data_IF_639201725839
#
_entry.id   IF_639201725839
#
_cell.length_a   1.000
_cell.length_b   1.000
_cell.length_c   1.000
_cell.angle_alpha   90.00
_cell.angle_beta   90.00
_cell.angle_gamma   90.00
#
_symmetry.space_group_name_H-M   'P 1'
#
loop_
_entity.id
_entity.type
_entity.pdbx_description
1 polymer ?
#
# COMPACT_ATOMS: atom_id res chain seq x y z
N UNK A 1 -34.81 -15.65 -1.60
CA UNK A 1 -33.57 -15.77 -1.81
C UNK A 1 -32.30 -14.79 -2.04
N UNK A 2 -31.91 -14.10 -1.51
CA UNK A 2 -31.49 -13.48 -1.50
C UNK A 2 -30.04 -13.30 -2.47
N UNK A 3 -30.08 -13.21 -3.82
CA UNK A 3 -29.18 -13.25 -4.73
C UNK A 3 -27.37 -13.00 -3.81
N UNK A 4 -26.74 -14.50 -3.94
CA UNK A 4 -25.48 -14.05 -3.21
C UNK A 4 -25.02 -12.95 -4.09
N UNK A 5 -24.64 -11.67 -3.47
CA UNK A 5 -24.05 -10.49 -4.23
C UNK A 5 -22.77 -11.01 -4.38
N UNK A 6 -22.01 -11.55 -5.65
CA UNK A 6 -20.96 -11.54 -5.95
C UNK A 6 -20.02 -10.87 -5.15
N UNK A 7 -19.32 -10.60 -3.48
CA UNK A 7 -18.17 -9.73 -3.11
C UNK A 7 -17.42 -9.69 -4.35
N UNK A 8 -17.20 -8.46 -4.76
CA UNK A 8 -15.85 -8.52 -5.87
C UNK A 8 -14.76 -7.24 -4.94
N UNK A 9 -13.97 -8.05 -4.25
CA UNK A 9 -12.65 -7.50 -3.98
C UNK A 9 -11.67 -7.48 -5.12
N UNK A 10 -11.16 -6.00 -4.59
CA UNK A 10 -10.15 -5.48 -5.49
C UNK A 10 -9.00 -4.67 -4.72
N UNK A 11 -7.72 -5.53 -5.45
CA UNK A 11 -6.91 -4.64 -5.07
C UNK A 11 -6.42 -3.48 -5.82
N UNK A 12 -6.37 -2.12 -5.05
CA UNK A 12 -5.70 -1.03 -5.75
C UNK A 12 -4.87 -0.15 -4.94
N UNK A 13 -3.90 -0.15 -6.15
CA UNK A 13 -2.04 -0.02 -5.93
C UNK A 13 -2.63 1.09 -6.46
N UNK A 14 -2.16 2.55 -5.72
CA UNK A 14 -2.07 3.75 -5.86
C UNK A 14 -0.49 4.02 -6.54
N UNK A 15 -0.42 4.86 -7.49
CA UNK A 15 1.36 4.87 -8.05
C UNK A 15 1.45 6.39 -9.01
N UNK A 16 2.17 6.69 -8.63
CA UNK A 16 2.08 8.24 -9.22
C UNK A 16 3.55 8.71 -9.69
N UNK A 17 3.96 9.30 -10.74
CA UNK A 17 5.77 9.75 -10.89
C UNK A 17 5.91 10.54 -10.00
N UNK A 18 5.10 11.90 -9.56
CA UNK A 18 5.54 12.73 -9.13
C UNK A 18 5.77 12.38 -6.94
N UNK A 19 7.22 11.82 -6.91
CA UNK A 19 7.49 11.70 -5.73
C UNK A 19 8.72 12.75 -5.12
N UNK A 20 8.26 13.33 -4.20
CA UNK A 20 9.57 14.87 -4.33
C UNK A 20 10.62 14.29 -3.94
N UNK A 21 10.95 13.10 -2.95
CA UNK A 21 12.13 12.39 -2.46
C UNK A 21 13.18 11.75 -3.33
N UNK A 22 12.39 10.94 -4.12
CA UNK A 22 12.78 10.12 -5.37
C UNK A 22 11.69 9.99 -6.33
N UNK A 23 12.12 10.86 -8.03
CA UNK A 23 10.89 11.25 -8.54
C UNK A 23 10.90 10.02 -9.57
N UNK A 24 9.51 9.28 -10.20
CA UNK A 24 9.59 8.69 -10.98
C UNK A 24 9.84 7.04 -10.36
N UNK A 25 10.24 7.02 -8.61
CA UNK A 25 10.61 5.81 -8.38
C UNK A 25 9.76 4.69 -8.55
N UNK A 26 8.73 4.95 -8.83
CA UNK A 26 7.45 3.85 -9.41
C UNK A 26 8.09 3.12 -10.59
N UNK A 27 8.71 3.68 -11.03
CA UNK A 27 9.50 2.83 -12.53
C UNK A 27 10.99 2.79 -12.53
N UNK A 28 11.37 3.60 -11.30
CA UNK A 28 12.98 2.85 -10.92
C UNK A 28 13.19 1.68 -10.96
N UNK A 29 14.18 1.09 -11.65
CA UNK A 29 14.63 -0.90 -11.60
C UNK A 29 15.42 -0.99 -10.85
N UNK A 30 15.06 -2.14 -9.87
CA UNK A 30 15.00 -3.08 -9.01
C UNK A 30 16.18 -4.04 -9.58
N UNK A 31 16.09 -4.34 -10.09
CA UNK A 31 17.32 -5.63 -11.52
C UNK A 31 16.89 -5.01 -12.64
N UNK A 32 17.26 -5.98 -13.65
CA UNK A 32 17.56 -5.68 -14.88
C UNK A 32 16.71 -5.86 -15.22
N UNK A 33 15.65 -6.50 -15.24
CA UNK A 33 13.82 -6.51 -15.31
C UNK A 33 12.66 -5.93 -15.22
N UNK A 34 12.78 -5.53 -13.77
CA UNK A 34 11.94 -5.24 -12.94
C UNK A 34 12.07 -4.11 -12.32
N UNK A 35 10.81 -3.23 -12.61
CA UNK A 35 10.57 -1.58 -11.78
C UNK A 35 10.20 -1.87 -10.34
N UNK A 36 10.10 -0.93 -9.65
CA UNK A 36 9.46 -1.01 -8.29
C UNK A 36 8.12 -1.62 -8.80
N UNK A 37 7.07 -0.87 -9.54
CA UNK A 37 5.53 -1.05 -9.82
C UNK A 37 5.77 -2.91 -10.34
N UNK A 38 6.83 -3.47 -11.13
CA UNK A 38 6.80 -4.78 -11.44
C UNK A 38 6.81 -5.89 -9.94
N UNK A 39 7.55 -5.39 -9.16
CA UNK A 39 7.68 -6.14 -7.92
C UNK A 39 6.81 -6.04 -7.19
N UNK A 40 6.12 -5.03 -7.21
CA UNK A 40 4.88 -4.95 -6.14
C UNK A 40 3.60 -5.53 -7.00
N UNK A 41 3.22 -5.83 -8.03
CA UNK A 41 2.30 -6.49 -9.01
C UNK A 41 2.98 -8.02 -9.08
N UNK A 42 4.27 -8.38 -9.31
CA UNK A 42 4.64 -9.94 -9.41
C UNK A 42 4.40 -10.04 -8.06
N UNK A 43 4.36 -9.81 -6.65
CA UNK A 43 4.44 -10.30 -5.71
C UNK A 43 2.88 -10.44 -5.65
N UNK A 44 2.00 -9.54 -5.50
CA UNK A 44 0.72 -9.41 -5.28
C UNK A 44 -0.31 -10.39 -6.24
N UNK A 45 0.65 -11.08 -7.15
CA UNK A 45 -0.01 -12.05 -8.40
C UNK A 45 -0.46 -13.13 -7.87
N UNK A 46 0.32 -13.81 -6.64
CA UNK A 46 0.85 -14.76 -6.30
C UNK A 46 -0.31 -15.26 -5.01
N UNK A 47 -1.29 -13.94 -4.35
CA UNK A 47 -2.32 -14.01 -3.51
C UNK A 47 -3.63 -15.17 -3.81
N UNK A 48 -3.94 -15.70 -3.08
CA UNK A 48 -5.28 -16.48 -3.43
C UNK A 48 -6.88 -15.69 -3.31
N UNK A 49 -6.05 -14.58 -2.35
CA UNK A 49 -7.84 -13.58 -2.24
C UNK A 49 -7.77 -12.60 -3.29
N UNK A 50 -6.79 -11.58 -3.38
CA UNK A 50 -7.08 -11.36 -4.68
C UNK A 50 -6.78 -11.69 -5.98
N UNK A 51 -8.33 -11.26 -6.61
CA UNK A 51 -8.96 -11.78 -8.01
C UNK A 51 -8.83 -10.63 -9.02
N UNK A 52 -8.57 -9.62 -8.89
CA UNK A 52 -8.47 -7.85 -9.43
C UNK A 52 -7.36 -7.11 -9.04
N UNK A 53 -6.45 -6.66 -9.85
CA UNK A 53 -5.66 -5.66 -9.64
C UNK A 53 -5.74 -4.68 -10.53
N UNK A 54 -5.82 -3.49 -9.98
CA UNK A 54 -6.12 -2.55 -10.61
C UNK A 54 -5.06 -1.23 -10.27
N UNK A 55 -4.01 -0.60 -10.83
CA UNK A 55 -3.03 0.64 -10.60
C UNK A 55 -4.26 2.00 -10.69
N UNK A 56 -4.10 2.45 -9.45
CA UNK A 56 -4.94 3.64 -9.49
C UNK A 56 -4.04 4.81 -9.39
N UNK A 57 -3.21 5.14 -10.95
CA UNK A 57 -2.59 6.42 -10.95
C UNK A 57 -2.98 7.97 -11.17
N UNK A 58 -3.24 8.58 -11.51
CA UNK A 58 -3.05 10.74 -11.95
C UNK A 58 -4.05 10.53 -13.39
N UNK A 59 -4.57 11.68 -13.39
CA UNK A 59 -5.04 12.35 -14.79
C UNK A 59 -3.70 13.19 -15.78
N UNK A 60 -2.97 13.13 -14.92
CA UNK A 60 -1.54 14.13 -15.22
C UNK A 60 -0.54 13.56 -16.44
N UNK A 61 -0.16 14.60 -17.09
CA UNK A 61 0.84 13.87 -18.04
C UNK A 61 1.59 13.17 -18.00
N UNK A 62 2.54 13.56 -16.75
CA UNK A 62 3.64 12.74 -16.48
C UNK A 62 3.66 11.34 -15.72
N UNK A 63 2.01 11.11 -15.48
CA UNK A 63 1.61 9.66 -15.38
C UNK A 63 1.29 8.70 -16.31
N UNK A 64 1.79 9.45 -17.58
CA UNK A 64 0.84 8.40 -18.98
C UNK A 64 1.69 7.40 -19.06
N UNK A 65 3.52 7.69 -18.59
CA UNK A 65 3.95 6.52 -18.60
C UNK A 65 4.07 4.96 -17.88
N UNK A 66 3.03 5.15 -16.31
CA UNK A 66 2.19 4.09 -15.40
C UNK A 66 1.49 3.79 -16.50
N UNK A 67 0.75 4.08 -16.68
CA UNK A 67 -0.99 3.67 -17.34
C UNK A 67 -0.12 3.34 -19.13
N UNK A 68 0.47 3.38 -19.67
CA UNK A 68 0.92 2.19 -20.74
C UNK A 68 1.94 1.69 -20.33
N UNK A 69 2.87 1.72 -19.50
CA UNK A 69 3.19 0.52 -18.60
C UNK A 69 2.06 -0.26 -18.04
N UNK A 70 1.21 -0.52 -17.26
CA UNK A 70 0.16 -1.48 -17.40
C UNK A 70 -0.92 -1.91 -18.11
N UNK A 71 -0.53 -0.96 -19.02
CA UNK A 71 -1.65 -1.18 -20.17
C UNK A 71 -0.73 -2.72 -21.29
N UNK A 72 0.63 -2.53 -21.28
CA UNK A 72 1.24 -3.57 -21.89
C UNK A 72 1.39 -4.90 -21.43
N UNK A 73 0.77 -4.74 -19.71
CA UNK A 73 0.81 -6.03 -18.96
C UNK A 73 -0.79 -6.56 -18.83
N UNK A 74 -1.74 -5.94 -19.79
CA UNK A 74 -2.75 -6.15 -19.69
C UNK A 74 -3.45 -6.04 -18.23
N UNK A 75 -2.75 -5.14 -17.40
CA UNK A 75 -3.32 -4.63 -16.24
C UNK A 75 -4.58 -3.46 -16.01
N UNK A 76 -6.07 -3.97 -15.26
CA UNK A 76 -6.56 -2.76 -15.61
C UNK A 76 -5.72 -1.58 -14.63
N UNK A 77 -6.09 -0.76 -14.83
CA UNK A 77 -5.85 0.88 -14.35
C UNK A 77 -7.27 2.20 -14.39
N UNK A 78 -6.75 2.32 -13.38
CA UNK A 78 -8.19 3.72 -13.18
C UNK A 78 -6.80 5.02 -13.30
N UNK A 79 -7.61 6.60 -13.70
CA UNK A 79 -6.57 7.48 -14.04
C UNK A 79 -7.66 8.68 -13.06
N UNK A 80 -7.12 9.31 -11.68
CA UNK A 80 -8.15 10.22 -11.30
C UNK A 80 -7.61 11.51 -10.64
N UNK A 81 -8.43 12.20 -9.36
CA UNK A 81 -7.24 13.49 -8.92
C UNK A 81 -5.66 13.17 -8.54
N UNK A 82 -4.80 13.40 -8.85
CA UNK A 82 -3.42 14.03 -8.25
C UNK A 82 -3.26 14.17 -7.03
N UNK A 83 -4.37 15.40 -6.35
CA UNK A 83 -4.45 16.35 -5.06
C UNK A 83 -5.41 15.21 -4.44
N UNK A 84 -6.40 14.54 -4.23
CA UNK A 84 -7.29 14.16 -3.71
C UNK A 84 -6.92 11.93 -4.15
N UNK A 85 -6.55 11.78 -3.12
CA UNK A 85 -5.97 9.67 -3.31
C UNK A 85 -7.11 9.70 -2.68
N UNK A 86 -8.01 10.08 -1.68
CA UNK A 86 -9.07 9.32 -1.15
C UNK A 86 -10.34 8.99 -2.55
N UNK A 87 -10.55 10.37 -2.87
CA UNK A 87 -11.64 10.62 -4.26
C UNK A 87 -10.90 9.45 -5.37
N UNK A 88 -10.00 9.47 -5.89
CA UNK A 88 -9.28 8.39 -6.67
C UNK A 88 -9.27 6.78 -6.22
N UNK A 89 -9.62 6.91 -4.81
CA UNK A 89 -9.67 5.38 -4.52
C UNK A 89 -11.50 5.11 -4.74
N UNK A 90 -12.29 6.46 -4.34
CA UNK A 90 -13.49 5.78 -4.36
C UNK A 90 -13.60 6.06 -5.75
N UNK A 91 -13.91 6.80 -6.84
CA UNK A 91 -14.29 6.62 -8.02
C UNK A 91 -13.39 5.35 -8.28
N UNK A 92 -12.24 4.94 -8.36
CA UNK A 92 -11.79 3.47 -9.40
C UNK A 92 -12.60 2.44 -8.36
N UNK A 93 -12.73 2.08 -7.63
CA UNK A 93 -13.64 1.46 -6.54
C UNK A 93 -15.21 1.58 -7.10
N UNK A 94 -15.89 2.59 -7.25
CA UNK A 94 -17.03 2.91 -7.85
C UNK A 94 -16.79 2.08 -9.49
N UNK A 95 -15.71 2.62 -9.97
CA UNK A 95 -15.98 2.17 -11.59
C UNK A 95 -15.46 0.67 -12.05
N UNK A 96 -14.69 0.04 -10.90
CA UNK A 96 -14.88 -1.51 -11.19
C UNK A 96 -15.90 -2.23 -9.96
N UNK A 97 -17.04 -1.68 -9.73
CA UNK A 97 -17.48 -2.55 -8.51
C UNK A 97 -17.06 -2.94 -7.49
N UNK A 98 -16.12 -3.17 -6.60
CA UNK A 98 -15.39 -3.33 -6.00
C UNK A 98 -16.82 -3.23 -4.49
N UNK A 99 -16.60 -4.38 -4.15
CA UNK A 99 -17.38 -4.37 -2.27
C UNK A 99 -16.61 -3.84 -1.36
N UNK A 100 -15.42 -4.48 -1.87
CA UNK A 100 -14.24 -5.15 -0.43
C UNK A 100 -12.55 -4.29 -1.42
N UNK A 101 -12.17 -3.36 -0.53
CA UNK A 101 -11.04 -2.82 -1.04
C UNK A 101 -9.56 -3.60 -0.71
N UNK A 102 -9.10 -4.02 -0.81
CA UNK A 102 -7.34 -4.15 -0.61
C UNK A 102 -6.78 -2.81 -1.15
N UNK A 103 -6.06 -1.69 0.21
CA UNK A 103 -4.81 -0.74 -0.56
C UNK A 103 -3.51 -1.06 -0.40
N UNK A 104 -2.77 -0.86 -1.07
CA UNK A 104 -1.60 -1.63 -1.39
C UNK A 104 -1.00 0.31 -2.34
N UNK A 105 0.23 0.40 -1.36
CA UNK A 105 1.51 1.50 -1.99
C UNK A 105 2.26 0.84 -2.68
N UNK A 106 2.32 1.24 -4.26
CA UNK A 106 3.47 0.95 -5.30
C UNK A 106 4.84 1.35 -5.30
N UNK A 107 5.42 1.84 -3.73
CA UNK A 107 6.79 1.61 -2.93
C UNK A 107 7.07 0.85 -2.18
N UNK A 108 6.22 -0.09 -2.24
CA UNK A 108 6.47 -1.40 -1.39
C UNK A 108 6.81 -2.35 -2.34
N UNK A 109 7.77 -2.68 -2.57
CA UNK A 109 8.59 -3.69 -3.76
C UNK A 109 8.46 -5.25 -3.14
N UNK A 110 8.70 -5.83 -1.65
CA UNK A 110 8.54 -6.52 -1.07
C UNK A 110 7.39 -6.57 -0.31
N UNK A 111 6.49 -6.37 -0.50
CA UNK A 111 4.85 -6.20 -0.33
C UNK A 111 4.79 -8.04 0.15
N UNK A 112 4.28 -8.53 1.08
CA UNK A 112 4.28 -10.50 1.03
C UNK A 112 2.68 -10.50 0.54
N UNK A 113 2.56 -11.60 0.05
CA UNK A 113 1.02 -11.77 -0.67
C UNK A 113 0.36 -12.55 0.69
N UNK A 114 1.43 -13.40 1.29
CA UNK A 114 0.87 -14.45 2.27
C UNK A 114 -0.04 -13.61 3.42
N UNK A 115 0.84 -12.29 3.74
CA UNK A 115 0.13 -11.34 4.91
C UNK A 115 -1.05 -10.60 4.36
N UNK A 116 -0.95 -10.56 2.94
CA UNK A 116 -2.44 -9.71 2.28
C UNK A 116 -3.43 -10.62 2.35
N UNK A 117 -3.39 -11.95 1.88
CA UNK A 117 -4.13 -13.28 2.32
C UNK A 117 -4.86 -13.13 3.83
N UNK A 118 -3.77 -13.44 4.69
CA UNK A 118 -4.38 -13.57 6.17
C UNK A 118 -4.87 -12.16 6.77
N UNK A 119 -4.28 -11.04 6.31
CA UNK A 119 -5.70 -9.57 6.77
C UNK A 119 -7.31 -10.45 5.77
N UNK A 120 -6.82 -10.24 4.52
CA UNK A 120 -8.20 -10.41 3.88
C UNK A 120 -9.09 -11.31 4.22
N UNK A 121 -8.88 -12.62 4.99
CA UNK A 121 -9.47 -13.63 5.23
C UNK A 121 -9.74 -13.24 6.57
N UNK A 122 -8.97 -12.86 7.44
CA UNK A 122 -9.80 -12.30 8.88
C UNK A 122 -10.61 -10.99 8.72
N UNK A 123 -10.54 -10.11 7.82
CA UNK A 123 -11.15 -9.11 7.37
C UNK A 123 -12.83 -10.12 7.13
N UNK A 124 -12.63 -10.85 6.19
CA UNK A 124 -13.85 -11.30 5.74
C UNK A 124 -14.57 -12.34 6.91
N UNK A 125 -13.78 -12.62 7.74
CA UNK A 125 -14.42 -13.57 8.77
C UNK A 125 -15.25 -12.75 10.22
N UNK A 126 -14.69 -11.69 9.85
CA UNK A 126 -15.39 -10.63 11.19
C UNK A 126 -15.89 -9.79 11.21
N UNK A 127 -16.65 -9.47 9.85
CA UNK A 127 -17.28 -8.47 9.47
C UNK A 127 -16.98 -6.85 10.08
N UNK A 128 -15.44 -6.58 9.52
CA UNK A 128 -14.84 -5.56 10.02
C UNK A 128 -15.59 -4.14 8.82
N UNK A 129 -15.04 -3.28 9.27
CA UNK A 129 -15.48 -2.29 7.94
C UNK A 129 -14.26 -1.90 7.20
N UNK A 130 -13.42 -1.86 8.40
CA UNK A 130 -11.27 -1.48 7.96
C UNK A 130 -10.83 -2.29 8.66
N UNK A 131 -9.83 -2.87 8.26
CA UNK A 131 -8.38 -3.14 9.19
C UNK A 131 -6.77 -3.15 8.27
N UNK A 132 -6.00 -3.25 9.28
CA UNK A 132 -5.30 -3.21 8.67
C UNK A 132 -3.81 -3.72 8.87
N UNK A 133 -2.66 -3.98 9.02
CA UNK A 133 -1.38 -4.40 9.15
C UNK A 133 -0.15 -3.46 10.27
N UNK A 134 -0.97 -2.46 10.17
CA UNK A 134 -0.13 -0.76 10.45
C UNK A 134 -1.19 -0.59 11.91
N UNK A 135 -0.51 -0.08 12.77
CA UNK A 135 -1.26 0.57 14.04
C UNK A 135 -1.49 2.19 13.72
N UNK A 136 -2.83 2.50 13.33
CA UNK A 136 -2.52 4.03 12.84
C UNK A 136 -2.84 4.88 14.00
N UNK A 137 -3.27 4.68 15.11
CA UNK A 137 -3.48 5.44 16.55
C UNK A 137 -2.09 5.58 16.89
N UNK A 138 -1.13 4.74 16.70
CA UNK A 138 -0.04 3.91 17.34
C UNK A 138 0.98 4.76 16.21
N UNK A 139 1.50 5.50 15.48
CA UNK A 139 2.00 5.47 14.15
C UNK A 139 3.38 5.40 14.54
N UNK A 140 4.16 4.75 16.04
CA UNK A 140 5.52 4.44 16.29
C UNK A 140 4.93 2.87 16.60
N UNK A 141 3.90 2.65 16.57
CA UNK A 141 3.99 1.06 17.25
C UNK A 141 3.54 0.18 15.45
N UNK A 142 4.07 -0.43 15.11
CA UNK A 142 4.17 -1.67 14.46
C UNK A 142 5.20 -2.66 14.42
N UNK A 143 4.90 -3.58 14.36
CA UNK A 143 5.50 -5.34 14.75
C UNK A 143 5.70 -5.61 13.36
N UNK A 144 4.84 -5.37 11.65
CA UNK A 144 5.66 -5.07 10.80
C UNK A 144 6.65 -4.78 10.17
N UNK A 145 7.59 -4.73 9.47
CA UNK A 145 8.86 -3.66 8.96
C UNK A 145 7.80 -2.59 8.11
N UNK A 146 8.23 -1.56 7.94
CA UNK A 146 7.86 -0.22 7.24
C UNK A 146 8.10 -0.76 5.74
N UNK A 147 7.10 -0.64 4.81
CA UNK A 147 6.96 -1.48 3.71
C UNK A 147 6.00 -2.70 3.44
N UNK A 148 5.49 -3.32 4.32
CA UNK A 148 4.59 -4.21 4.43
C UNK A 148 3.13 -4.04 5.39
N UNK A 149 2.53 -2.32 4.87
CA UNK A 149 1.18 -2.22 5.09
C UNK A 149 0.40 -2.72 4.19
N UNK A 150 -0.66 -3.43 4.76
CA UNK A 150 -1.66 -3.45 4.12
C UNK A 150 -3.20 -3.36 4.54
N UNK A 151 -3.79 -2.61 4.13
CA UNK A 151 -5.15 -2.04 4.60
C UNK A 151 -6.47 -2.64 4.08
N UNK A 152 -7.52 -3.09 4.06
CA UNK A 152 -8.45 -3.76 3.69
C UNK A 152 -9.56 -2.95 4.10
N UNK A 153 -10.88 -2.45 3.49
CA UNK A 153 -11.92 -1.49 3.78
C UNK A 153 -13.05 -2.25 3.18
N UNK A 154 -14.39 -1.99 3.31
CA UNK A 154 -15.57 -2.25 3.04
C UNK A 154 -15.74 -0.75 1.54
N UNK A 155 -16.86 -0.79 0.37
CA UNK A 155 -16.94 0.33 -0.73
C UNK A 155 -17.63 1.14 0.80
N UNK A 156 -18.96 0.63 1.35
CA UNK A 156 -19.97 1.71 2.22
C UNK A 156 -18.45 2.45 2.90
N UNK A 157 -17.61 1.79 3.91
CA UNK A 157 -16.58 2.43 4.57
C UNK A 157 -15.89 3.75 4.11
N UNK A 158 -15.42 2.87 2.72
CA UNK A 158 -14.79 4.05 1.75
C UNK A 158 -15.54 5.43 1.35
N UNK A 159 -17.19 4.98 1.04
CA UNK A 159 -17.84 6.18 0.68
C UNK A 159 -18.25 6.86 1.98
N UNK A 160 -18.54 6.82 2.87
CA UNK A 160 -18.51 7.49 4.23
C UNK A 160 -17.51 7.71 4.33
N UNK A 161 -16.01 7.58 4.47
CA UNK A 161 -14.78 8.85 4.19
C UNK A 161 -15.12 9.59 3.22
N UNK A 162 -15.06 8.97 1.82
CA UNK A 162 -15.28 9.93 0.86
C UNK A 162 -16.33 11.36 1.13
N UNK A 163 -17.65 11.24 1.51
CA UNK A 163 -18.39 12.34 1.59
C UNK A 163 -17.80 13.07 3.24
N UNK A 164 -17.07 12.57 3.81
CA UNK A 164 -17.40 13.31 5.41
C UNK A 164 -15.48 13.62 5.65
N UNK A 165 -14.49 13.09 4.75
CA UNK A 165 -13.05 13.26 5.41
C UNK A 165 -12.78 14.79 4.56
N UNK A 166 -12.31 16.04 5.63
CA UNK A 166 -12.29 17.56 4.94
C UNK A 166 -10.70 17.64 5.26
N UNK A 167 -9.85 17.19 5.73
CA UNK A 167 -8.25 17.18 6.37
C UNK A 167 -7.40 16.89 5.44
N UNK A 168 -6.32 17.97 4.90
CA UNK A 168 -5.55 17.15 3.96
C UNK A 168 -4.82 15.84 4.09
N UNK A 169 -4.82 15.37 5.08
CA UNK A 169 -4.26 13.92 5.80
C UNK A 169 -4.98 12.94 5.84
N UNK A 170 -6.11 13.30 5.50
CA UNK A 170 -7.56 12.16 5.25
C UNK A 170 -7.79 12.10 3.99
N UNK A 171 -7.42 13.09 3.11
CA UNK A 171 -7.66 12.97 1.39
C UNK A 171 -6.45 12.51 0.83
N UNK A 172 -5.28 12.88 1.66
CA UNK A 172 -3.82 12.33 1.06
C UNK A 172 -3.92 10.79 1.17
N UNK A 173 -4.10 10.48 2.44
CA UNK A 173 -3.74 8.98 3.22
C UNK A 173 -4.50 8.06 2.96
N UNK A 174 -5.99 8.34 2.89
CA UNK A 174 -7.04 7.61 2.33
C UNK A 174 -7.79 7.04 3.53
N UNK A 175 -6.83 6.20 4.90
CA UNK A 175 -7.63 5.18 5.52
C UNK A 175 -7.18 6.36 6.96
N UNK A 176 -7.14 7.46 7.11
CA UNK A 176 -6.82 8.60 9.01
C UNK A 176 -7.95 8.71 9.26
N UNK A 177 -9.37 8.61 8.00
CA UNK A 177 -10.95 9.32 8.83
C UNK A 177 -10.94 7.78 9.49
N UNK A 178 -10.88 6.44 8.87
CA UNK A 178 -11.23 5.45 9.78
C UNK A 178 -10.92 5.24 10.81
N UNK A 179 -9.72 5.32 10.86
CA UNK A 179 -8.88 5.29 12.21
C UNK A 179 -9.58 6.37 14.15
N UNK A 180 -9.51 7.87 12.78
CA UNK A 180 -10.09 8.77 13.78
C UNK A 180 -11.23 8.65 14.20
N UNK A 181 -12.28 8.23 13.65
CA UNK A 181 -13.81 7.31 13.74
C UNK A 181 -14.41 5.80 14.40
N UNK A 182 -13.18 5.55 15.30
CA UNK A 182 -13.67 4.22 15.90
C UNK A 182 -15.04 4.33 16.16
N UNK A 183 -15.72 4.82 16.25
CA UNK A 183 -17.45 4.78 17.54
C UNK A 183 -18.00 4.58 16.31
N UNK A 184 -17.32 4.82 14.41
CA UNK A 184 -18.06 4.86 13.35
C UNK A 184 -17.92 3.52 12.58
N UNK A 185 -16.56 3.01 12.50
CA UNK A 185 -16.25 1.90 11.54
C UNK A 185 -15.98 1.10 12.90
N UNK A 186 -16.50 -0.39 12.71
CA UNK A 186 -15.94 -1.55 13.55
C UNK A 186 -14.15 -2.05 12.74
N UNK A 187 -13.25 -1.31 13.37
CA UNK A 187 -12.19 -1.76 13.07
C UNK A 187 -11.13 -2.70 13.74
N UNK A 188 -10.06 -2.93 13.43
CA UNK A 188 -8.87 -3.66 14.36
C UNK A 188 -7.77 -3.78 13.16
N UNK A 189 -6.41 -3.81 13.89
CA UNK A 189 -5.25 -4.39 13.20
C UNK A 189 -4.57 -5.72 13.42
N UNK A 190 -4.25 -6.35 12.60
CA UNK A 190 -3.16 -7.23 12.96
C UNK A 190 -1.77 -7.28 13.42
N UNK A 191 -1.00 -7.90 14.43
CA UNK A 191 0.03 -8.18 14.93
C UNK A 191 0.80 -8.96 14.04
N UNK A 192 2.25 -8.57 13.65
CA UNK A 192 3.12 -9.81 13.50
C UNK A 192 3.32 -10.39 14.98
N UNK A 193 3.65 -11.84 14.49
CA UNK A 193 4.16 -12.22 16.41
C UNK A 193 5.48 -12.13 16.57
N UNK A 194 6.35 -11.58 15.90
CA UNK A 194 7.41 -10.89 16.35
C UNK A 194 7.53 -9.41 16.03
N UNK A 195 8.22 -8.84 16.33
CA UNK A 195 8.64 -7.52 16.37
C UNK A 195 9.93 -7.19 15.51
N UNK A 196 9.40 -7.24 13.93
CA UNK A 196 10.31 -6.56 12.94
C UNK A 196 10.40 -5.06 12.50
N UNK A 197 9.65 -4.05 13.69
CA UNK A 197 9.42 -2.46 12.87
C UNK A 197 10.58 -1.82 12.87
N UNK A 198 11.84 -2.27 13.29
CA UNK A 198 13.41 -1.75 13.26
C UNK A 198 13.24 -1.46 11.69
N UNK A 199 13.25 -2.54 11.02
CA UNK A 199 13.50 -2.63 9.45
C UNK A 199 12.88 -1.89 8.54
N UNK A 200 13.02 -1.32 7.70
CA UNK A 200 12.47 -0.50 6.56
C UNK A 200 12.96 -0.65 5.36
N UNK A 201 11.80 -1.35 4.62
CA UNK A 201 11.66 -1.87 3.24
C UNK A 201 10.81 -1.69 2.19
N UNK A 202 9.94 -0.05 2.10
CA UNK A 202 9.77 0.36 0.96
C UNK A 202 10.66 1.42 0.95
N UNK A 203 10.47 2.19 -0.34
CA UNK A 203 10.85 2.90 -1.57
C UNK A 203 10.89 4.08 -1.34
N UNK A 204 11.63 5.51 -0.37
CA UNK A 204 11.07 6.94 -0.52
C UNK A 204 12.55 7.46 -1.11
N UNK A 205 13.89 6.99 -0.65
CA UNK A 205 14.89 7.95 -1.23
C UNK A 205 15.55 6.54 -2.03
N UNK A 206 16.87 7.11 -2.38
CA UNK A 206 17.43 6.49 -3.56
C UNK A 206 18.32 4.90 -2.37
N UNK A 207 18.84 5.23 -0.95
CA UNK A 207 18.78 4.72 -0.09
C UNK A 207 18.38 3.39 0.26
N UNK A 208 17.13 3.93 0.10
CA UNK A 208 15.68 2.72 0.18
C UNK A 208 15.68 1.38 -1.43
N UNK A 209 16.00 2.08 -2.50
CA UNK A 209 16.14 1.40 -3.20
C UNK A 209 17.40 0.75 -3.62
N UNK A 210 18.98 1.38 -3.02
CA UNK A 210 19.95 0.12 -2.81
C UNK A 210 19.73 -0.83 -1.70
N UNK A 211 18.81 -0.40 -0.81
CA UNK A 211 18.76 -1.74 0.25
C UNK A 211 17.77 -3.02 -0.68
N UNK A 212 16.64 -2.43 -1.67
CA UNK A 212 15.98 -3.04 -2.15
C UNK A 212 16.82 -4.23 -3.03
N UNK A 213 17.40 -3.15 -3.92
CA UNK A 213 17.99 -3.70 -5.27
C UNK A 213 19.53 -5.02 -4.52
N UNK A 214 19.65 -4.71 -3.05
CA UNK A 214 20.45 -5.73 -2.43
C UNK A 214 19.90 -6.90 -2.34
N UNK A 215 18.46 -7.04 -1.74
CA UNK A 215 17.62 -7.70 -1.03
C UNK A 215 17.15 -8.90 -2.24
N UNK A 216 16.71 -7.78 -3.58
CA UNK A 216 16.59 -8.60 -4.87
C UNK A 216 17.74 -9.81 -5.30
N UNK A 217 18.72 -8.80 -5.29
CA UNK A 217 20.21 -9.63 -5.82
C UNK A 217 20.51 -11.21 -5.11
N UNK A 218 19.97 -10.88 -3.72
CA UNK A 218 20.80 -11.85 -2.68
C UNK A 218 19.69 -13.16 -2.70
N UNK A 219 18.43 -12.27 -2.69
CA UNK A 219 17.21 -13.63 -2.34
C UNK A 219 16.83 -13.84 -4.01
N UNK A 220 17.23 -15.11 -4.41
CA UNK A 220 16.82 -15.72 -5.86
C UNK A 220 14.97 -16.36 -6.27
N UNK A 221 14.77 -16.48 -5.09
CA UNK A 221 13.34 -17.35 -4.66
C UNK A 221 12.90 -15.96 -5.10
N UNK A 222 11.62 -16.63 -6.07
CA UNK A 222 10.26 -15.69 -5.68
C UNK A 222 8.85 -16.75 -6.08
N UNK A 223 7.72 -15.67 -5.30
CA UNK A 223 8.37 -14.46 -4.93
C UNK A 223 8.80 -14.72 -3.37
N UNK A 224 9.24 -13.27 -3.06
CA UNK A 224 10.32 -13.27 -1.81
C UNK A 224 8.80 -13.26 -0.31
N UNK A 225 9.17 -13.80 0.32
CA UNK A 225 8.06 -13.70 1.54
C UNK A 225 8.95 -12.52 2.67
N UNK A 226 8.21 -12.08 3.63
CA UNK A 226 8.51 -11.59 5.09
C UNK A 226 9.56 -12.49 5.57
N UNK A 227 9.51 -13.30 5.86
CA UNK A 227 10.56 -14.73 6.54
C UNK A 227 12.07 -14.67 5.65
N UNK A 228 12.04 -14.79 4.20
CA UNK A 228 12.93 -14.93 3.35
C UNK A 228 14.24 -13.08 3.98
N UNK A 229 13.44 -12.21 3.83
CA UNK A 229 13.75 -10.87 3.96
C UNK A 229 13.96 -11.05 5.08
N UNK A 230 13.50 -11.35 6.52
CA UNK A 230 14.33 -10.76 7.81
C UNK A 230 15.34 -11.92 8.21
N UNK A 231 15.06 -13.02 7.54
CA UNK A 231 16.68 -13.72 7.36
C UNK A 231 18.05 -13.33 6.70
N UNK A 232 17.65 -12.65 5.79
CA UNK A 232 18.42 -11.77 5.10
C UNK A 232 19.07 -11.16 5.95
N UNK A 233 18.46 -10.20 6.81
CA UNK A 233 18.47 -8.58 7.31
C UNK A 233 19.41 -8.98 8.05
N UNK A 234 18.88 -9.97 9.04
CA UNK A 234 19.48 -10.47 10.83
C UNK A 234 21.04 -10.55 10.28
N UNK A 235 21.36 -11.49 9.07
CA UNK A 235 22.75 -12.21 8.70
C UNK A 235 23.57 -11.26 8.61
N UNK A 236 22.71 -10.22 7.69
CA UNK A 236 23.66 -9.06 6.79
C UNK A 236 23.42 -7.97 7.60
N UNK A 237 23.90 -7.33 8.64
CA UNK A 237 23.51 -6.22 9.84
C UNK A 237 24.23 -4.62 8.50
N UNK A 238 25.02 -4.95 7.82
CA UNK A 238 25.83 -3.67 7.04
C UNK A 238 24.50 -3.41 6.27
N UNK A 239 23.76 -4.03 5.70
CA UNK A 239 22.10 -4.22 4.81
C UNK A 239 21.58 -3.03 5.40
N UNK A 240 20.75 -3.44 6.85
CA UNK A 240 20.21 -2.61 7.55
C UNK A 240 20.52 -1.12 7.77
N UNK A 241 22.05 -0.78 7.76
CA UNK A 241 22.51 0.44 8.36
C UNK A 241 22.26 1.52 6.59
N UNK A 242 22.05 0.80 5.37
CA UNK A 242 21.80 1.62 4.49
C UNK A 242 20.98 2.56 4.35
N UNK A 243 19.69 2.35 4.98
CA UNK A 243 19.18 3.60 5.18
C UNK A 243 18.42 3.55 6.64
N UNK A 244 19.35 3.34 7.27
CA UNK A 244 18.70 3.35 8.71
C UNK A 244 18.66 5.21 9.46
N UNK A 245 19.49 5.94 8.58
CA UNK A 245 18.91 7.10 8.83
C UNK A 245 17.78 7.77 8.36
N UNK A 246 17.15 7.04 7.10
CA UNK A 246 15.89 7.72 6.75
C UNK A 246 14.29 8.13 7.37
N UNK A 247 14.02 8.84 7.46
CA UNK A 247 12.83 9.62 8.76
C UNK A 247 11.72 8.62 7.45
N UNK A 248 10.84 8.30 8.64
CA UNK A 248 9.21 8.09 8.06
C UNK A 248 8.21 9.73 8.58
N UNK A 249 8.75 9.83 7.75
CA UNK A 249 7.71 11.61 8.06
C UNK A 249 6.73 11.76 7.05
N UNK A 250 6.24 10.93 5.76
CA UNK A 250 5.21 11.75 5.05
C UNK A 250 3.58 11.98 5.30
N UNK A 251 3.46 10.52 6.54
CA UNK A 251 1.90 10.94 7.26
C UNK A 251 2.42 12.74 8.51
N UNK A 252 3.47 12.93 9.07
CA UNK A 252 3.50 14.07 9.84
C UNK A 252 3.72 15.44 9.15
N UNK A 253 3.90 15.26 7.87
CA UNK A 253 3.69 16.24 6.68
C UNK A 253 2.47 16.86 6.50
N UNK A 254 1.52 15.84 5.99
CA UNK A 254 0.20 15.89 5.79
C UNK A 254 -0.77 16.90 7.17
N UNK A 255 -0.32 15.92 8.27
CA UNK A 255 -0.78 16.48 9.93
C UNK A 255 -0.08 18.21 9.93
N UNK A 256 0.51 18.72 9.68
CA UNK A 256 0.92 19.55 9.86
C UNK A 256 0.26 20.56 8.73
N UNK A 257 0.16 20.47 7.30
CA UNK A 257 -1.11 21.10 6.79
C UNK A 257 -2.27 21.19 7.29
N UNK A 258 -2.86 19.69 8.08
CA UNK A 258 -4.28 19.94 8.76
C UNK A 258 -4.52 20.80 9.65
N UNK A 259 -3.38 21.55 10.38
CA UNK A 259 -3.23 22.32 11.46
C UNK A 259 -3.03 24.06 11.26
N UNK A 260 -3.25 23.77 9.88
CA UNK A 260 -2.99 25.37 8.98
C UNK A 260 -4.53 25.49 8.66
N UNK A 261 -5.64 24.44 8.61
CA UNK A 261 -6.77 24.44 8.30
C UNK A 261 -8.12 25.04 9.59
N UNK A 262 -7.44 24.47 10.38
CA UNK A 262 -7.80 24.54 12.12
C UNK A 262 -7.17 26.24 13.34
#
# INVERSE_FOLDING_TARGET
MKSKNNIAVGCIIQARMSSTRLPGKVMLKVDNENTILDCVINQLQNSKEIKNIVIATTDQKEDDVIAEFVKNRAIKYFRGSKKDVLDRYYQCAKKFNFSEIIRITSDNPLIDYEIVDTVVEHFKSNNYDFITTDQPLNIFHRTYPFGYGVEVFTFSALENAWKNAKLPSEREHVTPYFYKNKEIFRQTSIENSEDHSRFRCTVDTKYDLELIQKIYSNIKKRPILLSDVIKLLETNTEFVKINAHVKADGYLRSLKEDKKLV
#
